data_IF_481068642289
#
_entry.id   IF_481068642289
#
_cell.length_a   1.000
_cell.length_b   1.000
_cell.length_c   1.000
_cell.angle_alpha   90.00
_cell.angle_beta   90.00
_cell.angle_gamma   90.00
#
_symmetry.space_group_name_H-M   'P 1'
#
loop_
_entity.id
_entity.type
_entity.pdbx_description
1 polymer ?
#
# COMPACT_ATOMS: atom_id res chain seq x y z
N UNK A 1 7.20 5.00 -57.06
CA UNK A 1 7.25 5.90 -56.25
C UNK A 1 7.66 4.96 -55.29
N UNK A 2 9.18 5.80 -54.91
CA UNK A 2 9.84 5.14 -53.89
C UNK A 2 9.07 5.96 -52.65
N UNK A 3 9.60 4.90 -51.09
CA UNK A 3 9.17 5.37 -49.93
C UNK A 3 10.10 6.26 -48.92
N UNK A 4 10.73 6.95 -49.94
CA UNK A 4 11.25 7.95 -49.74
C UNK A 4 11.26 9.32 -50.74
N UNK A 5 10.53 9.35 -51.27
CA UNK A 5 9.65 10.20 -52.19
C UNK A 5 8.69 10.90 -51.47
N UNK A 6 7.57 9.62 -51.02
CA UNK A 6 6.56 9.75 -50.37
C UNK A 6 6.75 10.46 -49.17
N UNK A 7 7.93 10.28 -48.22
CA UNK A 7 8.39 10.94 -47.08
C UNK A 7 8.44 12.38 -47.82
N UNK A 8 9.34 12.86 -48.61
CA UNK A 8 9.68 14.13 -48.82
C UNK A 8 8.50 14.94 -49.58
N UNK A 9 7.32 13.82 -50.00
CA UNK A 9 6.00 15.09 -50.46
C UNK A 9 5.71 15.47 -49.00
N UNK A 10 5.40 14.51 -48.11
CA UNK A 10 4.56 14.39 -46.95
C UNK A 10 5.44 15.57 -46.04
N UNK A 11 6.55 15.98 -45.65
CA UNK A 11 7.26 16.53 -44.90
C UNK A 11 7.20 18.05 -45.40
N UNK A 12 7.09 18.14 -46.83
CA UNK A 12 6.78 18.97 -47.61
C UNK A 12 5.34 19.95 -47.51
N UNK A 13 4.12 19.28 -47.18
CA UNK A 13 2.99 19.03 -47.25
C UNK A 13 3.11 19.58 -45.50
N UNK A 14 3.81 18.74 -44.87
CA UNK A 14 3.48 19.20 -42.95
C UNK A 14 4.09 20.83 -42.92
N UNK A 15 5.24 21.33 -43.98
CA UNK A 15 5.59 22.53 -43.69
C UNK A 15 4.86 23.74 -44.68
N UNK A 16 4.03 23.68 -45.48
CA UNK A 16 3.27 24.63 -46.19
C UNK A 16 2.20 24.89 -45.22
N UNK A 17 1.43 23.86 -44.14
CA UNK A 17 0.33 24.09 -43.48
C UNK A 17 0.52 23.92 -41.58
N UNK A 18 1.51 25.18 -41.92
CA UNK A 18 2.45 25.36 -40.63
C UNK A 18 1.29 25.47 -39.45
N UNK A 19 0.28 25.97 -39.25
CA UNK A 19 -0.53 26.13 -38.06
C UNK A 19 -1.39 24.92 -38.24
N UNK A 20 -2.10 24.56 -39.28
CA UNK A 20 -2.95 23.23 -39.12
C UNK A 20 -2.20 22.07 -38.17
N UNK A 21 -0.77 21.98 -39.07
CA UNK A 21 0.19 21.22 -38.35
C UNK A 21 0.49 21.07 -36.90
N UNK A 22 0.94 22.41 -36.46
CA UNK A 22 1.01 22.72 -35.63
C UNK A 22 0.12 22.35 -34.48
N UNK A 23 -0.83 22.67 -34.24
CA UNK A 23 -2.76 22.39 -33.96
C UNK A 23 -2.84 21.40 -33.46
N UNK A 24 -2.25 20.14 -34.93
CA UNK A 24 -2.84 18.35 -34.27
C UNK A 24 -1.28 18.00 -34.02
N UNK A 25 -0.08 18.71 -34.18
CA UNK A 25 0.88 17.45 -33.42
C UNK A 25 0.52 18.14 -31.60
N UNK A 26 0.19 19.28 -31.07
CA UNK A 26 0.19 19.80 -30.06
C UNK A 26 -1.05 18.75 -29.23
N UNK A 27 -2.46 18.71 -29.88
CA UNK A 27 -3.23 17.66 -29.59
C UNK A 27 -2.62 16.58 -29.00
N UNK A 28 -1.90 16.10 -29.69
CA UNK A 28 -1.29 14.61 -29.50
C UNK A 28 -0.07 14.66 -28.42
N UNK A 29 0.50 15.46 -28.40
CA UNK A 29 1.31 15.61 -26.95
C UNK A 29 0.85 16.08 -25.88
N UNK A 30 -0.53 16.88 -25.80
CA UNK A 30 -1.18 17.15 -24.50
C UNK A 30 -2.26 15.80 -24.38
N UNK A 31 -2.56 15.01 -25.03
CA UNK A 31 -3.11 13.84 -25.17
C UNK A 31 -2.50 12.61 -24.40
N UNK A 32 -1.26 12.24 -25.41
CA UNK A 32 -0.83 10.99 -24.54
C UNK A 32 -0.21 11.97 -23.79
N UNK A 33 0.84 13.06 -22.93
CA UNK A 33 0.81 13.66 -21.81
C UNK A 33 0.04 13.02 -20.81
N UNK A 34 -1.11 13.65 -20.69
CA UNK A 34 -2.00 13.41 -19.89
C UNK A 34 -2.48 12.00 -19.63
N UNK A 35 -2.61 11.29 -20.65
CA UNK A 35 -2.53 9.97 -19.85
C UNK A 35 -1.25 9.50 -19.07
N UNK A 36 -0.32 9.42 -19.84
CA UNK A 36 0.79 8.76 -18.83
C UNK A 36 0.98 9.79 -17.70
N UNK A 37 0.62 10.67 -17.35
CA UNK A 37 1.18 11.59 -15.99
C UNK A 37 -0.28 11.28 -15.33
N UNK A 38 -1.46 10.70 -15.34
CA UNK A 38 -2.89 9.85 -14.41
C UNK A 38 -2.06 8.45 -14.27
N UNK A 39 -1.50 7.85 -15.01
CA UNK A 39 -1.53 6.70 -14.81
C UNK A 39 -0.17 6.66 -14.06
N UNK A 40 1.04 7.35 -13.89
CA UNK A 40 1.60 7.40 -12.99
C UNK A 40 1.62 7.95 -12.04
N UNK A 41 0.84 8.85 -11.63
CA UNK A 41 0.28 9.27 -10.23
C UNK A 41 -0.67 8.20 -9.89
N UNK A 42 -1.44 7.55 -10.53
CA UNK A 42 -1.89 6.69 -10.25
C UNK A 42 -1.70 5.59 -9.62
N UNK A 43 -0.42 4.68 -10.29
CA UNK A 43 0.29 3.52 -10.20
C UNK A 43 1.23 4.16 -8.56
N UNK A 44 2.15 5.43 -8.98
CA UNK A 44 2.80 5.91 -7.81
C UNK A 44 2.05 6.06 -6.24
N UNK A 45 1.06 6.47 -6.76
CA UNK A 45 -0.17 6.42 -5.48
C UNK A 45 -0.15 5.51 -4.89
N UNK A 46 -0.39 4.38 -5.53
CA UNK A 46 -0.90 2.80 -4.53
C UNK A 46 0.48 2.24 -4.46
N UNK A 47 1.34 2.59 -5.08
CA UNK A 47 2.66 1.69 -4.33
C UNK A 47 2.93 2.89 -3.45
N UNK A 48 2.94 4.17 -3.10
CA UNK A 48 3.08 4.88 -1.92
C UNK A 48 2.00 4.71 -1.12
N UNK A 49 0.91 4.30 -1.12
CA UNK A 49 0.12 3.90 -0.06
C UNK A 49 0.31 2.39 -0.07
N UNK A 50 0.90 2.00 -0.44
CA UNK A 50 1.02 -0.01 0.00
C UNK A 50 2.20 0.19 0.66
N UNK A 51 3.49 1.40 0.23
CA UNK A 51 4.83 1.12 0.64
C UNK A 51 4.24 2.23 2.39
N UNK A 52 3.21 2.55 2.91
CA UNK A 52 3.16 3.38 4.16
C UNK A 52 2.24 2.50 4.69
N UNK A 53 1.65 1.45 4.53
CA UNK A 53 0.12 0.32 4.82
C UNK A 53 0.97 -0.81 5.56
N UNK A 54 1.78 -1.11 4.05
CA UNK A 54 2.77 -2.39 4.19
C UNK A 54 4.15 -1.96 4.70
N UNK A 55 4.10 -0.32 4.68
CA UNK A 55 5.57 -0.43 5.10
C UNK A 55 5.78 -0.75 6.44
N UNK A 56 7.30 -1.37 6.65
CA UNK A 56 7.39 -2.39 7.76
C UNK A 56 6.96 -3.78 7.93
N UNK A 57 5.98 -4.62 6.79
CA UNK A 57 6.07 -5.94 7.02
C UNK A 57 4.41 -5.93 8.31
N UNK A 58 3.45 -5.32 8.04
CA UNK A 58 2.90 -5.07 9.10
C UNK A 58 1.77 -5.89 8.49
N UNK A 59 2.17 -7.48 8.52
CA UNK A 59 1.66 -8.80 9.02
C UNK A 59 1.42 -9.29 10.46
N UNK A 60 1.72 -8.18 11.38
CA UNK A 60 1.77 -8.31 12.91
C UNK A 60 0.27 -7.40 13.36
N UNK A 61 -0.59 -8.41 13.89
CA UNK A 61 -2.06 -7.95 14.31
C UNK A 61 -1.56 -8.03 16.04
N UNK A 62 -1.52 -6.55 16.10
CA UNK A 62 -1.68 -6.87 18.16
C UNK A 62 -2.61 -7.00 18.74
N UNK A 63 -2.53 -8.04 19.86
CA UNK A 63 -3.42 -8.81 20.36
C UNK A 63 -3.41 -8.21 21.66
N UNK A 64 -4.37 -7.26 22.33
CA UNK A 64 -4.33 -6.87 23.60
C UNK A 64 -5.46 -7.29 24.38
N UNK A 65 -5.29 -8.08 25.62
CA UNK A 65 -6.44 -8.62 26.42
C UNK A 65 -6.55 -7.21 27.22
N UNK A 66 -8.19 -6.65 27.41
CA UNK A 66 -8.16 -5.61 28.10
C UNK A 66 -9.37 -6.21 28.87
N UNK A 67 -9.15 -6.06 30.19
CA UNK A 67 -10.68 -6.26 30.93
C UNK A 67 -11.96 -5.12 30.80
N UNK A 68 -13.07 -5.97 30.70
CA UNK A 68 -14.43 -5.43 30.53
C UNK A 68 -14.74 -4.73 32.17
N UNK A 69 -14.88 -3.47 32.02
CA UNK A 69 -14.89 -2.51 32.50
C UNK A 69 -16.02 -2.54 33.00
N UNK A 70 -17.06 -2.78 32.26
CA UNK A 70 -18.74 -2.91 32.40
C UNK A 70 -19.24 -4.32 33.04
N UNK A 71 -18.32 -5.10 33.21
CA UNK A 71 -18.97 -6.57 34.20
C UNK A 71 -19.56 -6.08 35.37
N UNK A 72 -20.99 -6.69 35.54
CA UNK A 72 -21.67 -6.33 37.07
C UNK A 72 -21.18 -7.50 38.00
N UNK A 73 -20.40 -8.31 37.50
CA UNK A 73 -19.55 -9.13 38.33
C UNK A 73 -18.35 -9.04 38.80
N UNK A 74 -17.90 -8.34 37.95
CA UNK A 74 -16.19 -7.88 38.27
C UNK A 74 -16.12 -6.83 39.70
N UNK A 75 -16.29 -7.62 41.33
CA UNK A 75 -15.90 -7.01 42.34
C UNK A 75 -14.21 -7.06 42.65
N UNK A 76 -14.24 -5.25 42.09
CA UNK A 76 -12.68 -5.16 42.53
C UNK A 76 -11.34 -5.03 42.89
N UNK A 77 -10.94 -6.60 42.04
CA UNK A 77 -10.21 -6.57 42.10
C UNK A 77 -9.65 -7.15 40.57
N UNK A 78 -9.44 -6.45 39.22
CA UNK A 78 -9.54 -6.70 38.25
C UNK A 78 -7.59 -6.82 38.08
N UNK A 79 -7.58 -7.86 38.24
CA UNK A 79 -6.39 -8.63 37.82
C UNK A 79 -5.68 -8.62 36.66
N UNK A 80 -4.72 -7.64 35.90
CA UNK A 80 -4.45 -7.46 34.83
C UNK A 80 -4.50 -9.15 34.22
N UNK A 81 -5.48 -9.58 32.99
CA UNK A 81 -5.52 -10.54 32.50
C UNK A 81 -4.02 -10.99 31.95
N UNK A 82 -3.13 -11.92 32.27
CA UNK A 82 -2.55 -12.86 31.72
C UNK A 82 -2.41 -13.42 30.50
N UNK A 83 -1.81 -13.49 29.24
CA UNK A 83 -1.29 -14.12 28.43
C UNK A 83 -0.36 -14.95 28.92
N UNK A 84 -0.92 -16.25 28.77
CA UNK A 84 -0.57 -17.61 29.01
C UNK A 84 0.38 -18.56 28.17
N UNK A 85 1.17 -19.56 28.37
CA UNK A 85 1.96 -20.13 28.08
C UNK A 85 1.17 -20.93 26.45
N UNK A 86 0.37 -21.90 27.05
CA UNK A 86 -0.69 -22.22 26.11
C UNK A 86 -1.35 -21.23 25.54
N UNK A 87 -1.88 -20.22 25.64
CA UNK A 87 -2.00 -19.01 24.29
C UNK A 87 -1.49 -18.75 23.38
N UNK A 88 -0.20 -18.51 23.53
CA UNK A 88 0.68 -18.39 22.44
C UNK A 88 0.80 -19.81 21.53
N UNK A 89 1.28 -20.94 22.34
CA UNK A 89 0.77 -22.03 21.56
C UNK A 89 -0.26 -22.55 20.65
N UNK A 90 -1.61 -22.51 21.06
CA UNK A 90 -2.55 -22.32 20.72
C UNK A 90 -2.45 -21.39 19.34
N UNK A 91 -2.15 -20.26 19.21
CA UNK A 91 -1.98 -18.95 18.62
C UNK A 91 -0.81 -19.54 17.26
N UNK A 92 0.39 -20.00 17.62
CA UNK A 92 1.34 -20.80 16.95
C UNK A 92 0.84 -21.80 16.07
N UNK A 93 -0.53 -22.73 16.89
CA UNK A 93 -0.66 -23.83 15.31
C UNK A 93 -1.79 -23.42 14.48
N UNK A 94 -1.66 -21.93 14.31
CA UNK A 94 -2.16 -21.34 12.92
C UNK A 94 -1.86 -21.32 11.87
N UNK A 95 -2.11 -21.91 10.55
CA UNK A 95 -1.27 -22.42 9.96
C UNK A 95 -0.54 -20.88 9.17
N UNK A 96 -1.46 -20.35 9.29
CA UNK A 96 -1.18 -18.51 8.75
C UNK A 96 -0.25 -17.63 9.46
N UNK A 97 0.13 -18.16 10.59
CA UNK A 97 0.92 -17.46 12.27
C UNK A 97 1.81 -17.66 11.70
N UNK A 98 3.18 -17.07 11.05
CA UNK A 98 4.26 -17.11 11.10
C UNK A 98 4.91 -17.51 12.18
N UNK A 99 5.21 -16.03 13.25
CA UNK A 99 5.31 -15.50 14.22
C UNK A 99 4.46 -14.79 15.45
N UNK A 100 4.87 -15.34 16.52
CA UNK A 100 3.75 -14.71 17.68
C UNK A 100 5.26 -14.08 18.31
N UNK A 101 4.67 -12.87 19.16
CA UNK A 101 6.33 -12.04 19.65
C UNK A 101 5.34 -11.30 21.00
N UNK A 102 5.71 -11.71 22.12
CA UNK A 102 5.23 -11.29 23.32
C UNK A 102 5.54 -9.90 23.82
N UNK A 103 4.73 -8.92 24.04
CA UNK A 103 5.40 -7.54 24.62
C UNK A 103 4.95 -7.58 25.97
N UNK A 104 5.31 -7.08 27.00
CA UNK A 104 5.15 -6.26 28.08
C UNK A 104 5.76 -4.99 28.08
N UNK A 105 4.97 -4.04 29.11
CA UNK A 105 4.53 -2.77 29.36
C UNK A 105 5.47 -2.41 30.52
N UNK A 106 5.36 -3.40 31.57
CA UNK A 106 6.23 -3.52 33.03
C UNK A 106 7.36 -3.72 32.22
N UNK A 107 8.57 -3.74 33.69
CA UNK A 107 9.74 -4.14 33.76
C UNK A 107 10.17 -5.56 34.04
N UNK A 108 8.64 -5.86 34.88
CA UNK A 108 8.92 -7.26 35.34
C UNK A 108 9.07 -8.16 33.97
N UNK A 109 10.05 -9.78 34.58
CA UNK A 109 9.65 -10.38 33.45
C UNK A 109 8.36 -11.13 33.16
N UNK A 110 8.34 -11.28 31.82
CA UNK A 110 7.02 -12.57 31.71
C UNK A 110 7.32 -13.41 32.22
N UNK A 111 6.46 -13.82 33.85
CA UNK A 111 6.24 -15.59 34.08
C UNK A 111 5.13 -15.86 33.33
N UNK A 112 5.80 -16.42 32.34
CA UNK A 112 5.33 -17.31 31.19
C UNK A 112 5.28 -18.97 31.78
N UNK A 113 4.01 -19.14 32.99
CA UNK A 113 4.18 -20.84 33.27
C UNK A 113 3.48 -21.29 32.51
#
# INVERSE_FOLDING_TARGET
>A
MSLLDSIKIALSSILAHKLRSALTMLGIIIGVGSIITVVAIGQGGEAALKSQFVGAGNQTVPIHYSADINDPFGMGMVEAPKITEEDIFEIKKIPEIAHVVTTNSSMEPLDIE
#
